data_IF_689693578043
#
_entry.id   IF_689693578043
#
_cell.length_a   1.000
_cell.length_b   1.000
_cell.length_c   1.000
_cell.angle_alpha   90.00
_cell.angle_beta   90.00
_cell.angle_gamma   90.00
#
_symmetry.space_group_name_H-M   'P 1'
#
loop_
_entity.id
_entity.type
_entity.pdbx_description
1 polymer ?
#
# COMPACT_ATOMS: atom_id res chain seq x y z
N UNK A 1 -2.89 10.83 -15.58
CA UNK A 1 -1.80 11.04 -16.79
C UNK A 1 -0.21 10.37 -16.54
N UNK A 2 0.21 10.63 -14.53
CA UNK A 2 1.19 10.25 -14.24
C UNK A 2 1.40 9.06 -13.88
N UNK A 3 -0.25 8.02 -13.36
CA UNK A 3 0.68 6.86 -12.58
C UNK A 3 0.40 5.63 -13.96
N UNK A 4 -0.56 5.63 -14.96
CA UNK A 4 -0.31 4.85 -16.13
C UNK A 4 1.26 4.38 -16.79
N UNK A 5 1.84 6.01 -16.91
CA UNK A 5 3.09 6.27 -17.90
C UNK A 5 4.31 5.57 -16.76
N UNK A 6 4.12 5.68 -15.19
CA UNK A 6 5.01 4.51 -13.92
C UNK A 6 4.93 3.51 -14.30
N UNK A 7 3.65 2.61 -14.45
CA UNK A 7 3.13 1.36 -14.88
C UNK A 7 4.14 1.50 -15.41
N UNK A 8 4.29 1.79 -17.15
CA UNK A 8 4.96 1.11 -18.14
C UNK A 8 5.96 1.43 -17.96
N UNK A 9 6.15 1.80 -17.21
CA UNK A 9 8.03 2.14 -16.85
C UNK A 9 8.24 0.53 -16.14
N UNK A 10 8.00 0.73 -15.05
CA UNK A 10 7.77 -0.38 -14.13
C UNK A 10 7.69 -2.15 -14.95
N UNK A 11 6.67 -1.99 -15.65
CA UNK A 11 6.71 -3.33 -16.29
C UNK A 11 7.75 -3.66 -17.04
N UNK A 12 8.20 -2.31 -18.19
CA UNK A 12 9.66 -2.42 -18.84
C UNK A 12 10.73 -3.32 -18.17
N UNK A 13 10.85 -2.11 -17.15
CA UNK A 13 12.31 -2.48 -16.13
C UNK A 13 12.10 -4.08 -15.51
N UNK A 14 10.93 -4.83 -14.77
CA UNK A 14 10.77 -5.97 -14.73
C UNK A 14 10.82 -6.51 -15.37
N UNK A 15 10.67 -6.69 -16.61
CA UNK A 15 11.11 -7.09 -18.25
C UNK A 15 12.37 -7.24 -18.44
N UNK A 16 13.17 -6.25 -18.72
CA UNK A 16 14.44 -6.01 -18.55
C UNK A 16 15.56 -7.20 -17.52
N UNK A 17 15.01 -6.66 -16.31
CA UNK A 17 15.42 -7.64 -15.13
C UNK A 17 15.29 -9.22 -15.75
N UNK A 18 14.13 -9.67 -15.68
CA UNK A 18 13.90 -11.18 -16.00
C UNK A 18 14.33 -11.82 -16.94
N UNK A 19 14.40 -10.88 -18.22
CA UNK A 19 14.80 -11.56 -19.48
C UNK A 19 16.37 -11.27 -20.00
N UNK A 20 17.02 -10.15 -19.55
CA UNK A 20 18.08 -10.12 -19.84
C UNK A 20 19.16 -10.19 -18.76
N UNK A 21 18.90 -9.03 -17.23
CA UNK A 21 20.45 -9.19 -16.44
C UNK A 21 20.17 -10.67 -15.62
N UNK A 22 18.99 -11.11 -15.36
CA UNK A 22 18.96 -12.89 -15.25
C UNK A 22 19.83 -13.72 -15.74
N UNK A 23 20.04 -13.74 -17.17
CA UNK A 23 20.19 -14.65 -18.07
C UNK A 23 22.20 -13.78 -18.58
N UNK A 24 22.53 -12.73 -17.92
CA UNK A 24 23.57 -12.34 -18.38
C UNK A 24 24.81 -12.21 -17.33
N UNK A 25 23.74 -12.45 -15.78
CA UNK A 25 24.65 -11.92 -14.39
C UNK A 25 23.90 -13.46 -13.58
N UNK A 26 24.07 -14.53 -14.05
CA UNK A 26 24.26 -15.32 -12.65
C UNK A 26 24.60 -15.45 -11.43
N UNK A 27 25.71 -14.57 -11.62
CA UNK A 27 26.60 -14.18 -10.13
C UNK A 27 25.53 -13.64 -9.41
N UNK A 28 24.93 -12.57 -9.95
CA UNK A 28 24.19 -11.32 -9.25
C UNK A 28 22.84 -11.74 -9.48
N UNK A 29 22.06 -13.20 -8.94
CA UNK A 29 20.80 -13.67 -9.05
C UNK A 29 20.13 -13.36 -8.04
N UNK A 30 20.75 -13.10 -6.86
CA UNK A 30 20.34 -12.77 -5.08
C UNK A 30 19.47 -11.59 -5.84
N UNK A 31 20.45 -10.73 -5.98
CA UNK A 31 19.92 -8.84 -5.60
C UNK A 31 19.53 -8.82 -7.16
N UNK A 32 19.30 -9.35 -8.10
CA UNK A 32 18.37 -9.14 -9.40
C UNK A 32 16.63 -9.70 -8.79
N UNK A 33 16.77 -10.84 -8.14
CA UNK A 33 15.68 -11.29 -7.39
C UNK A 33 14.98 -10.48 -6.51
N UNK A 34 15.47 -9.92 -5.71
CA UNK A 34 15.34 -8.91 -4.76
C UNK A 34 15.34 -7.61 -5.34
N UNK A 35 15.23 -7.30 -6.27
CA UNK A 35 15.34 -5.65 -7.17
C UNK A 35 13.92 -6.37 -7.48
N UNK A 36 13.50 -7.11 -8.08
CA UNK A 36 12.33 -7.94 -8.73
C UNK A 36 11.19 -7.86 -7.83
N UNK A 37 11.64 -8.60 -6.81
CA UNK A 37 10.94 -7.90 -5.39
C UNK A 37 10.13 -6.86 -5.20
N UNK A 38 10.64 -6.13 -5.33
CA UNK A 38 11.02 -4.90 -4.78
C UNK A 38 10.36 -3.79 -5.14
N UNK A 39 9.99 -3.62 -7.06
CA UNK A 39 9.52 -3.54 -8.45
C UNK A 39 8.29 -3.80 -7.87
N UNK A 40 8.29 -5.61 -7.69
CA UNK A 40 6.30 -5.90 -7.70
C UNK A 40 6.08 -5.39 -6.58
N UNK A 41 6.59 -4.66 -5.45
CA UNK A 41 5.65 -4.40 -4.13
C UNK A 41 5.36 -2.97 -4.50
N UNK A 42 6.36 -1.76 -5.21
CA UNK A 42 5.75 -0.61 -6.26
C UNK A 42 4.71 -0.65 -6.97
N UNK A 43 4.93 -1.51 -7.85
CA UNK A 43 3.69 -1.72 -8.45
C UNK A 43 2.06 -2.31 -7.99
N UNK A 44 2.39 -3.08 -7.12
CA UNK A 44 1.06 -3.68 -5.78
C UNK A 44 0.84 -2.34 -5.39
N UNK A 45 1.34 -1.27 -4.64
CA UNK A 45 1.20 -0.25 -4.30
C UNK A 45 0.13 0.96 -5.37
N UNK A 46 0.95 0.84 -6.04
CA UNK A 46 0.14 1.82 -7.00
C UNK A 46 -0.97 1.29 -7.42
N UNK A 47 -1.29 0.18 -7.61
CA UNK A 47 -2.75 -0.01 -8.25
C UNK A 47 -3.23 -0.58 -6.88
N UNK A 48 -3.42 -0.71 -5.65
CA UNK A 48 -3.68 -0.91 -4.94
C UNK A 48 -3.99 0.64 -4.30
N UNK A 49 -3.37 1.55 -4.18
CA UNK A 49 -3.38 2.55 -3.00
C UNK A 49 -4.61 3.25 -3.53
N UNK A 50 -5.31 3.63 -4.58
CA UNK A 50 -6.90 4.12 -4.67
C UNK A 50 -7.84 3.00 -3.65
N UNK A 51 -7.82 1.89 -4.22
CA UNK A 51 -8.80 1.15 -3.44
C UNK A 51 -8.71 1.21 -1.89
N UNK A 52 -7.25 0.68 -1.40
CA UNK A 52 -7.21 1.39 -0.16
C UNK A 52 -7.58 2.73 0.23
N UNK A 53 -7.13 3.63 -0.31
CA UNK A 53 -7.84 4.68 0.33
C UNK A 53 -8.89 4.65 0.43
N UNK A 54 -10.14 3.96 -0.40
CA UNK A 54 -11.64 3.93 -0.18
C UNK A 54 -11.72 2.90 1.19
N UNK A 55 -11.05 2.07 1.35
CA UNK A 55 -11.44 1.10 2.28
C UNK A 55 -11.37 1.48 3.13
N UNK A 56 -10.15 2.35 3.46
CA UNK A 56 -9.88 2.97 4.99
C UNK A 56 -10.79 4.10 5.08
N UNK A 57 -11.72 4.95 3.90
CA UNK A 57 -12.15 5.98 4.16
C UNK A 57 -13.77 5.19 4.67
N UNK A 58 -14.18 4.36 3.73
CA UNK A 58 -15.21 3.57 4.43
C UNK A 58 -15.07 3.09 5.61
N UNK A 59 -14.21 2.23 6.49
CA UNK A 59 -13.58 2.04 8.00
C UNK A 59 -14.27 3.10 8.77
N UNK A 60 -13.32 4.48 8.56
CA UNK A 60 -13.56 5.85 9.15
C UNK A 60 -14.70 5.88 9.57
N UNK A 61 -15.61 5.68 8.27
CA UNK A 61 -17.15 6.37 8.22
C UNK A 61 -18.00 5.52 9.25
N UNK A 62 -17.70 4.14 9.11
CA UNK A 62 -18.09 3.65 10.10
C UNK A 62 -18.36 3.81 11.61
N UNK A 63 -16.29 4.16 11.91
CA UNK A 63 -16.38 4.72 13.00
C UNK A 63 -17.09 5.72 13.81
N UNK A 64 -16.68 6.74 13.20
CA UNK A 64 -16.99 8.52 13.02
C UNK A 64 -18.86 8.41 13.17
N UNK A 65 -19.57 7.72 12.17
CA UNK A 65 -21.00 7.60 12.15
C UNK A 65 -21.25 9.01 11.55
N UNK A 66 -20.27 9.55 11.22
CA UNK A 66 -20.98 10.86 10.18
C UNK A 66 -19.91 11.40 8.74
N UNK A 67 -20.33 11.76 7.76
CA UNK A 67 -19.47 11.75 6.43
C UNK A 67 -18.37 12.40 6.57
N UNK A 68 -17.17 10.88 6.26
CA UNK A 68 -15.82 11.00 6.17
C UNK A 68 -15.46 11.34 4.79
N UNK A 69 -15.26 12.60 4.34
CA UNK A 69 -14.68 13.23 2.76
C UNK A 69 -13.21 12.97 2.58
N UNK A 70 -12.36 13.44 3.62
CA UNK A 70 -11.37 13.06 3.44
C UNK A 70 -9.97 12.63 4.48
N UNK A 71 -9.82 11.36 4.33
CA UNK A 71 -8.83 10.88 4.79
C UNK A 71 -7.77 11.14 5.40
N UNK A 72 -6.87 11.63 5.09
CA UNK A 72 -6.15 12.57 6.48
C UNK A 72 -6.68 13.55 7.59
N UNK A 73 -7.33 14.33 7.34
CA UNK A 73 -8.72 14.69 8.26
C UNK A 73 -9.05 13.76 9.07
N UNK A 74 -9.47 12.75 8.60
CA UNK A 74 -10.32 12.26 9.37
C UNK A 74 -9.42 10.64 10.21
N UNK A 75 -8.22 10.96 9.78
CA UNK A 75 -7.03 10.23 10.21
C UNK A 75 -6.32 11.16 11.31
N UNK A 76 -5.96 12.45 11.48
CA UNK A 76 -5.90 13.15 12.21
C UNK A 76 -6.74 13.72 13.40
N UNK A 77 -8.01 13.26 13.22
CA UNK A 77 -9.34 13.14 14.26
C UNK A 77 -9.48 11.77 15.32
N UNK A 78 -9.05 10.78 14.01
CA UNK A 78 -8.76 9.47 14.99
C UNK A 78 -7.57 9.99 15.81
N UNK A 79 -6.40 10.18 16.00
CA UNK A 79 -5.39 10.64 16.76
C UNK A 79 -5.77 11.69 17.88
N UNK A 80 -6.81 12.55 17.04
CA UNK A 80 -6.83 13.61 18.67
C UNK A 80 -7.39 12.83 19.37
N UNK A 81 -8.74 12.26 19.06
CA UNK A 81 -9.52 11.11 19.93
C UNK A 81 -8.66 10.19 20.86
N UNK A 82 -7.79 9.32 20.22
CA UNK A 82 -7.13 8.57 21.06
C UNK A 82 -6.17 8.54 21.92
N UNK A 83 -5.81 10.53 21.95
CA UNK A 83 -4.87 11.00 22.99
C UNK A 83 -5.79 11.68 24.06
N UNK A 84 -7.44 11.58 23.70
CA UNK A 84 -8.60 12.28 24.54
C UNK A 84 -8.78 11.56 25.50
N UNK A 85 -9.54 10.11 24.60
CA UNK A 85 -10.29 8.88 25.14
C UNK A 85 -10.51 7.71 24.75
N UNK A 86 -9.44 6.76 24.98
CA UNK A 86 -8.72 5.71 24.27
C UNK A 86 -9.66 4.59 24.48
N UNK A 87 -10.80 4.09 23.63
CA UNK A 87 -11.27 2.99 23.67
C UNK A 87 -11.38 1.55 22.96
N UNK A 88 -11.77 0.55 23.28
CA UNK A 88 -11.85 -0.60 22.78
C UNK A 88 -12.02 -0.55 21.13
N UNK A 89 -12.66 -0.01 20.82
CA UNK A 89 -13.44 0.35 19.40
C UNK A 89 -12.41 1.16 18.12
N UNK A 90 -11.54 2.28 19.04
CA UNK A 90 -10.71 2.26 18.67
C UNK A 90 -9.53 1.43 18.10
N UNK A 91 -9.38 0.92 19.15
CA UNK A 91 -8.23 -0.17 19.45
C UNK A 91 -8.26 -1.40 17.72
N UNK A 92 -9.60 -1.60 17.75
CA UNK A 92 -10.21 -2.61 16.53
C UNK A 92 -10.16 -1.66 15.55
N UNK A 93 -9.97 -0.95 14.88
CA UNK A 93 -10.19 0.35 13.81
C UNK A 93 -8.82 0.45 13.64
N UNK A 94 -7.76 0.60 14.66
CA UNK A 94 -6.64 0.42 13.54
C UNK A 94 -5.83 -0.37 14.27
N UNK A 95 -6.20 -1.59 14.37
CA UNK A 95 -6.00 -2.92 14.10
C UNK A 95 -6.18 -3.36 12.19
N UNK A 96 -7.70 -3.18 12.08
CA UNK A 96 -7.99 -2.78 10.47
C UNK A 96 -7.51 -2.36 9.57
N UNK A 97 -6.81 -0.77 10.05
CA UNK A 97 -6.33 0.26 9.38
C UNK A 97 -5.10 -0.78 9.09
N UNK A 98 -4.28 -1.44 10.04
CA UNK A 98 -3.05 -2.12 9.88
C UNK A 98 -3.02 -3.20 8.88
N UNK A 99 -4.16 -3.78 9.32
CA UNK A 99 -3.64 -4.74 8.19
C UNK A 99 -4.68 -4.69 6.58
N UNK A 100 -5.38 -3.36 6.82
CA UNK A 100 -5.66 -2.88 5.30
C UNK A 100 -4.13 -2.60 4.43
N UNK A 101 -3.15 -1.70 5.18
CA UNK A 101 -1.86 -1.59 4.89
C UNK A 101 -0.70 -2.81 4.72
N UNK A 102 -1.09 -3.73 5.22
CA UNK A 102 -0.35 -5.36 5.42
C UNK A 102 -0.79 -5.81 4.27
N UNK A 103 -2.27 -5.86 3.70
CA UNK A 103 -2.28 -6.58 2.56
C UNK A 103 -1.93 -6.53 1.24
N UNK A 104 -0.94 -5.24 0.53
CA UNK A 104 0.13 -5.13 -0.22
C UNK A 104 1.62 -5.71 0.55
N UNK A 105 1.58 -6.17 0.64
CA UNK A 105 2.41 -7.04 1.50
C UNK A 105 2.77 -8.96 1.78
N UNK A 106 1.56 -8.94 1.81
CA UNK A 106 0.81 -10.32 1.68
C UNK A 106 0.64 -11.08 0.50
N UNK A 107 1.68 -10.85 -0.45
CA UNK A 107 1.48 -11.79 -1.61
C UNK A 107 2.70 -12.07 -2.56
N UNK A 108 3.29 -13.50 -1.12
CA UNK A 108 4.34 -14.26 -2.16
C UNK A 108 3.89 -15.55 -1.79
#
# INVERSE_FOLDING_TARGET
MNQQKILELIHASQSTLKHELLAKYPEAKYDVLMLLKSISIIEKYMVQAQSQEQEKLELLKNYFKFPVENLDQSMQQLCAEIRTDFDFNTLEVLQQLNQLDLKITQTG
#
